data_IF_762503666443
#
_entry.id   IF_762503666443
#
_cell.length_a   1.000
_cell.length_b   1.000
_cell.length_c   1.000
_cell.angle_alpha   90.00
_cell.angle_beta   90.00
_cell.angle_gamma   90.00
#
_symmetry.space_group_name_H-M   'P 1'
#
loop_
_entity.id
_entity.type
_entity.pdbx_description
1 polymer ?
#
# COMPACT_ATOMS: atom_id res chain seq x y z
N UNK A 1 -0.86 40.59 57.95
CA UNK A 1 -1.77 39.68 57.37
C UNK A 1 -1.50 39.75 55.51
N UNK A 2 -0.81 38.30 55.22
CA UNK A 2 -1.29 37.76 53.36
C UNK A 2 -0.41 38.77 52.63
N UNK A 3 0.53 38.75 51.82
CA UNK A 3 0.37 39.30 50.37
C UNK A 3 -0.29 38.01 49.57
N UNK A 4 -1.07 38.38 48.94
CA UNK A 4 -1.82 37.22 48.30
C UNK A 4 -0.68 37.50 46.61
N UNK A 5 0.30 36.72 46.54
CA UNK A 5 0.81 36.48 45.00
C UNK A 5 0.29 35.27 44.14
N UNK A 6 -0.64 35.96 43.37
CA UNK A 6 -1.41 35.07 42.34
C UNK A 6 -0.19 34.53 41.58
N UNK A 7 0.22 32.94 41.34
CA UNK A 7 1.06 32.85 40.57
C UNK A 7 0.33 32.48 39.17
N UNK A 8 0.65 32.97 38.28
CA UNK A 8 -0.61 32.65 36.58
C UNK A 8 0.63 31.83 36.26
N UNK A 9 0.75 30.55 36.07
CA UNK A 9 1.18 29.42 35.46
C UNK A 9 0.62 29.66 33.94
N UNK A 10 0.89 29.88 33.39
CA UNK A 10 0.73 29.92 31.47
C UNK A 10 1.36 28.83 31.35
N UNK A 11 0.86 27.51 31.08
CA UNK A 11 0.99 26.20 30.78
C UNK A 11 0.74 26.72 29.12
N UNK A 12 1.92 27.11 28.19
CA UNK A 12 1.79 26.70 26.87
C UNK A 12 2.03 25.24 26.74
N UNK A 13 1.08 24.64 26.31
CA UNK A 13 1.22 23.40 25.75
C UNK A 13 1.30 23.74 24.04
N UNK A 14 2.68 23.52 23.71
CA UNK A 14 2.90 23.80 22.61
C UNK A 14 1.71 22.97 21.43
N UNK A 15 0.74 23.06 20.90
CA UNK A 15 0.37 22.22 20.16
C UNK A 15 1.04 22.69 19.25
N UNK A 16 1.99 21.55 18.64
CA UNK A 16 2.77 21.74 17.27
C UNK A 16 1.47 21.12 16.16
N UNK A 17 0.85 21.82 15.74
CA UNK A 17 -0.32 21.80 14.38
C UNK A 17 0.99 21.85 13.39
N UNK A 18 1.47 20.45 13.13
CA UNK A 18 2.32 20.07 12.07
C UNK A 18 1.38 20.49 10.62
N UNK A 19 1.64 21.79 10.25
CA UNK A 19 1.44 21.67 8.59
C UNK A 19 2.11 21.57 7.84
N UNK A 20 3.03 20.98 8.34
CA UNK A 20 4.16 20.17 7.59
C UNK A 20 4.26 19.14 6.10
N UNK A 21 4.49 19.27 4.73
CA UNK A 21 4.66 17.93 3.83
C UNK A 21 5.33 16.89 4.59
N UNK A 22 4.01 15.54 5.49
CA UNK A 22 5.33 15.01 6.57
C UNK A 22 5.54 13.79 5.35
N UNK A 23 5.43 13.71 4.33
CA UNK A 23 6.03 12.71 3.21
C UNK A 23 6.85 13.67 1.99
N UNK A 24 7.78 13.53 2.68
CA UNK A 24 9.10 14.15 1.99
C UNK A 24 10.28 12.59 1.73
N UNK A 25 11.26 12.78 0.91
CA UNK A 25 12.38 11.80 0.89
C UNK A 25 12.58 11.43 2.07
N UNK A 26 13.43 12.41 2.36
CA UNK A 26 13.97 12.56 3.89
C UNK A 26 13.08 11.37 4.92
N UNK A 27 11.68 11.69 5.07
CA UNK A 27 11.16 11.17 5.91
C UNK A 27 11.09 9.75 6.02
N UNK A 28 10.82 9.04 3.98
CA UNK A 28 11.23 7.60 3.55
C UNK A 28 12.17 7.13 3.69
N UNK A 29 13.44 7.87 3.58
CA UNK A 29 14.45 7.26 4.20
C UNK A 29 14.81 6.87 5.53
N UNK A 30 14.33 7.96 6.13
CA UNK A 30 14.24 7.89 8.10
C UNK A 30 13.38 6.71 8.17
N UNK A 31 12.19 6.19 7.29
CA UNK A 31 11.15 4.68 7.61
C UNK A 31 12.21 3.92 7.59
N UNK A 32 12.31 3.75 6.30
CA UNK A 32 13.07 2.89 5.55
C UNK A 32 14.60 2.53 6.81
N UNK A 33 15.35 3.11 7.28
CA UNK A 33 16.25 3.70 8.15
C UNK A 33 16.13 2.27 9.58
N UNK A 34 14.32 2.94 9.89
CA UNK A 34 14.11 2.48 11.16
C UNK A 34 13.44 1.36 11.13
N UNK A 35 13.54 0.30 9.90
CA UNK A 35 13.15 -0.81 9.51
C UNK A 35 13.93 -1.54 9.22
N UNK A 36 15.06 -1.18 8.65
CA UNK A 36 15.87 -2.00 8.67
C UNK A 36 16.91 -2.02 10.24
N UNK A 37 17.08 -0.65 10.47
CA UNK A 37 17.83 -1.28 11.89
C UNK A 37 16.65 -1.91 13.36
N UNK A 38 15.73 -2.39 12.74
CA UNK A 38 15.02 -3.42 13.63
C UNK A 38 14.87 -4.85 13.13
N UNK A 39 15.64 -4.87 11.95
CA UNK A 39 16.00 -6.68 11.13
C UNK A 39 14.94 -6.65 10.29
N UNK A 40 14.17 -5.72 9.59
CA UNK A 40 13.12 -5.51 8.28
C UNK A 40 14.10 -5.73 7.56
N UNK A 41 13.63 -6.66 5.98
CA UNK A 41 14.54 -6.54 4.89
C UNK A 41 12.90 -5.72 3.97
N UNK A 42 13.63 -4.55 3.88
CA UNK A 42 12.80 -3.44 3.10
C UNK A 42 13.10 -3.67 1.91
N UNK A 43 11.99 -3.43 1.15
CA UNK A 43 12.13 -4.03 -0.82
C UNK A 43 11.03 -2.30 -0.92
N UNK A 44 11.58 -1.43 -1.99
CA UNK A 44 11.10 -0.62 -2.85
C UNK A 44 10.28 -1.60 -3.71
N UNK A 45 9.00 -1.19 -3.78
CA UNK A 45 7.87 -1.45 -4.79
C UNK A 45 7.35 0.22 -5.74
N UNK A 46 6.75 -0.33 -6.48
CA UNK A 46 6.14 0.62 -7.23
C UNK A 46 4.02 0.77 -7.52
N UNK A 47 3.70 1.50 -7.88
CA UNK A 47 2.42 1.95 -7.91
C UNK A 47 2.47 1.74 -9.76
N UNK A 48 1.81 1.01 -10.55
CA UNK A 48 1.65 0.70 -12.04
C UNK A 48 0.28 1.02 -12.03
N UNK A 49 0.04 2.10 -13.43
CA UNK A 49 -1.41 2.55 -13.63
C UNK A 49 -1.87 0.78 -14.92
N UNK A 50 -2.96 0.68 -14.01
CA UNK A 50 -3.33 -0.67 -14.98
C UNK A 50 -4.18 -0.87 -15.67
N UNK A 51 -4.50 -1.06 -17.24
CA UNK A 51 -5.49 -0.96 -18.07
C UNK A 51 -5.90 -2.28 -18.27
N UNK A 52 -6.49 -2.87 -17.53
CA UNK A 52 -6.89 -4.29 -18.17
C UNK A 52 -7.00 -4.58 -19.85
N UNK A 53 -8.35 -3.67 -20.21
CA UNK A 53 -8.13 -3.41 -22.04
C UNK A 53 -6.66 -3.55 -22.34
N UNK A 54 -5.89 -3.07 -22.44
CA UNK A 54 -4.86 -3.17 -23.43
C UNK A 54 -4.18 -4.28 -22.92
N UNK A 55 -4.67 -4.99 -21.42
CA UNK A 55 -3.59 -6.45 -20.87
C UNK A 55 -4.48 -7.11 -21.61
N UNK A 56 -5.24 -7.28 -22.06
CA UNK A 56 -6.17 -8.34 -22.53
C UNK A 56 -6.39 -8.29 -24.09
N UNK A 57 -6.01 -6.85 -24.61
CA UNK A 57 -6.10 -6.53 -26.48
C UNK A 57 -4.26 -7.10 -26.65
N UNK A 58 -3.37 -7.08 -25.84
CA UNK A 58 -2.16 -8.15 -26.07
C UNK A 58 -2.17 -9.55 -25.59
N UNK A 59 -3.18 -9.74 -25.28
CA UNK A 59 -3.42 -11.35 -24.77
C UNK A 59 -2.78 -11.80 -23.64
N UNK A 60 -2.06 -11.04 -22.97
CA UNK A 60 -1.29 -11.01 -21.88
C UNK A 60 -2.32 -12.04 -20.80
N UNK A 61 -3.65 -11.43 -20.78
CA UNK A 61 -4.46 -12.11 -19.45
C UNK A 61 -5.83 -12.59 -20.90
N UNK A 62 -6.92 -13.30 -20.38
CA UNK A 62 -7.68 -13.83 -20.93
C UNK A 62 -9.05 -13.64 -21.07
N UNK A 63 -9.42 -12.14 -20.06
CA UNK A 63 -10.29 -10.95 -20.28
C UNK A 63 -9.83 -10.32 -19.49
N UNK A 64 -10.55 -8.63 -19.94
CA UNK A 64 -10.50 -7.84 -18.72
C UNK A 64 -11.01 -7.66 -17.37
N UNK A 65 -11.16 -9.18 -17.17
CA UNK A 65 -11.40 -9.00 -15.38
C UNK A 65 -12.48 -8.26 -15.02
N UNK A 66 -13.97 -8.04 -15.78
CA UNK A 66 -14.99 -6.95 -15.53
C UNK A 66 -14.45 -5.33 -15.29
N UNK A 67 -13.45 -4.93 -15.75
CA UNK A 67 -12.59 -3.60 -16.35
C UNK A 67 -14.17 -2.67 -16.13
N UNK A 68 -13.93 -1.87 -15.21
CA UNK A 68 -15.09 -0.06 -15.31
C UNK A 68 -14.20 0.50 -15.85
N UNK A 69 -14.66 0.37 -17.38
CA UNK A 69 -14.10 1.45 -17.94
C UNK A 69 -14.00 3.16 -17.62
N UNK A 70 -14.91 3.30 -16.70
CA UNK A 70 -14.93 4.90 -16.38
C UNK A 70 -14.14 4.53 -15.47
N UNK A 71 -13.35 4.06 -14.33
CA UNK A 71 -12.08 3.87 -13.65
C UNK A 71 -11.04 3.69 -13.98
N UNK A 72 -10.24 4.55 -13.35
CA UNK A 72 -8.21 4.21 -13.46
C UNK A 72 -8.20 3.26 -12.42
N UNK A 73 -7.51 2.47 -12.63
CA UNK A 73 -6.89 1.31 -11.91
C UNK A 73 -5.30 1.30 -11.56
N UNK A 74 -4.87 1.45 -10.59
CA UNK A 74 -3.63 0.95 -10.23
C UNK A 74 -3.25 -0.31 -9.55
N UNK A 75 -2.31 -0.95 -9.49
CA UNK A 75 -1.63 -2.25 -8.85
C UNK A 75 -0.33 -1.86 -8.65
N UNK A 76 0.05 -3.04 -7.57
CA UNK A 76 1.26 -3.00 -7.16
C UNK A 76 2.61 -3.71 -7.80
N UNK A 77 3.45 -3.24 -8.27
CA UNK A 77 4.26 -4.32 -8.78
C UNK A 77 5.40 -3.77 -7.58
N UNK A 78 5.36 -5.11 -6.79
CA UNK A 78 6.22 -5.56 -5.78
C UNK A 78 7.35 -6.83 -6.27
N UNK A 79 8.28 -6.20 -5.52
CA UNK A 79 9.40 -7.39 -6.04
C UNK A 79 9.60 -8.81 -5.26
N UNK A 80 9.87 -10.11 -5.82
CA UNK A 80 10.28 -10.85 -4.86
C UNK A 80 10.44 -11.27 -3.53
N UNK A 81 9.48 -11.65 -2.57
CA UNK A 81 10.28 -11.48 -1.22
C UNK A 81 11.47 -12.89 -1.43
N UNK A 82 12.26 -12.44 -0.56
CA UNK A 82 13.64 -13.22 -0.44
C UNK A 82 13.85 -14.56 0.07
N UNK A 83 12.34 -15.44 0.34
CA UNK A 83 12.46 -16.38 0.25
C UNK A 83 11.05 -17.03 -0.47
N UNK A 84 11.30 -16.01 -1.44
CA UNK A 84 9.87 -16.60 -2.27
C UNK A 84 10.60 -17.87 -3.07
N UNK A 85 9.81 -18.91 -3.05
CA UNK A 85 10.03 -20.37 -4.06
C UNK A 85 9.55 -20.16 -5.41
N UNK A 86 8.30 -20.02 -5.71
CA UNK A 86 7.33 -19.89 -6.95
C UNK A 86 7.61 -18.41 -7.61
N UNK A 87 7.75 -18.29 -8.52
CA UNK A 87 7.53 -17.36 -9.49
C UNK A 87 6.22 -16.61 -9.59
N UNK A 88 6.53 -15.18 -9.46
CA UNK A 88 4.92 -14.60 -9.67
C UNK A 88 4.46 -14.87 -10.95
N UNK A 89 3.29 -15.06 -11.68
CA UNK A 89 2.60 -15.90 -12.53
C UNK A 89 2.85 -14.17 -13.52
N UNK A 90 2.50 -13.13 -12.89
CA UNK A 90 2.06 -12.06 -13.77
C UNK A 90 2.93 -10.75 -13.36
N UNK A 91 3.18 -9.62 -13.38
CA UNK A 91 4.45 -8.62 -13.11
C UNK A 91 3.44 -8.03 -11.79
N UNK A 92 1.81 -7.79 -11.36
CA UNK A 92 1.41 -7.15 -10.83
C UNK A 92 0.64 -8.09 -9.59
N UNK A 93 1.13 -9.41 -9.62
CA UNK A 93 0.72 -10.59 -8.89
C UNK A 93 1.59 -10.43 -7.77
N UNK A 94 1.62 -10.70 -6.55
CA UNK A 94 2.39 -10.95 -5.50
C UNK A 94 1.97 -12.16 -3.70
N UNK A 95 3.11 -12.32 -3.60
CA UNK A 95 2.78 -13.57 -2.36
C UNK A 95 3.08 -12.91 -1.57
N UNK A 96 3.15 -13.06 0.22
CA UNK A 96 3.37 -12.65 0.95
C UNK A 96 3.31 -13.99 2.18
N UNK A 97 4.76 -14.04 2.52
CA UNK A 97 4.54 -14.88 3.76
C UNK A 97 3.90 -14.48 4.90
N UNK A 98 3.41 -14.97 5.72
CA UNK A 98 3.05 -14.53 7.20
C UNK A 98 3.79 -13.58 7.92
N UNK A 99 4.93 -13.27 7.72
CA UNK A 99 5.76 -12.35 7.98
C UNK A 99 6.40 -11.05 7.29
N UNK A 100 5.73 -10.82 5.94
CA UNK A 100 5.91 -9.99 5.48
C UNK A 100 4.66 -9.29 5.45
N UNK A 101 5.23 -7.95 4.87
CA UNK A 101 4.14 -6.69 4.56
C UNK A 101 4.38 -5.66 3.47
N UNK A 102 3.25 -5.24 3.01
CA UNK A 102 3.06 -4.03 2.13
C UNK A 102 2.38 -3.23 3.33
N UNK A 103 3.51 -1.98 2.72
CA UNK A 103 3.30 -1.05 3.26
C UNK A 103 3.16 -0.02 2.10
N UNK A 104 1.88 0.36 1.52
CA UNK A 104 1.74 1.64 1.34
C UNK A 104 1.71 2.65 1.58
N UNK A 105 2.56 4.30 1.21
CA UNK A 105 2.48 5.41 1.74
C UNK A 105 2.15 6.16 0.72
N UNK A 106 1.30 7.46 1.29
CA UNK A 106 0.86 8.33 0.41
C UNK A 106 0.15 9.35 1.17
N UNK A 107 -0.71 10.04 0.15
CA UNK A 107 -1.32 11.27 0.53
C UNK A 107 -2.64 10.31 0.82
N UNK A 108 -3.80 10.16 1.97
CA UNK A 108 -4.89 9.95 2.29
C UNK A 108 -5.51 11.11 1.27
N UNK A 109 -6.45 10.51 -0.13
CA UNK A 109 -7.47 11.49 -0.30
C UNK A 109 -7.95 12.18 0.18
N UNK A 110 -8.48 13.68 -0.20
CA UNK A 110 -9.32 14.34 -0.02
C UNK A 110 -10.38 14.07 0.38
N UNK A 111 -11.73 13.80 1.44
CA UNK A 111 -12.72 13.68 1.67
C UNK A 111 -13.47 14.02 0.39
N UNK A 112 -14.52 13.15 0.05
CA UNK A 112 -15.16 12.61 -1.35
C UNK A 112 -14.58 12.28 -2.31
N UNK A 113 -12.97 11.82 -2.40
CA UNK A 113 -12.34 11.45 -3.77
C UNK A 113 -12.45 9.88 -2.97
N UNK A 114 -13.52 8.59 -3.56
CA UNK A 114 -13.62 7.48 -3.39
C UNK A 114 -12.38 6.88 -3.80
N UNK A 115 -11.61 6.37 -3.19
CA UNK A 115 -10.50 5.16 -3.47
C UNK A 115 -10.63 3.99 -2.67
N UNK A 116 -10.88 2.67 -3.55
CA UNK A 116 -10.65 1.49 -2.94
C UNK A 116 -9.47 1.17 -3.18
N UNK A 117 -9.21 0.20 -1.68
CA UNK A 117 -8.27 -0.69 -1.70
C UNK A 117 -8.74 -1.95 -1.84
N UNK A 118 -8.64 -2.97 -2.85
CA UNK A 118 -9.15 -4.03 -2.66
C UNK A 118 -7.99 -5.65 -3.13
N UNK A 119 -7.41 -6.19 -1.97
CA UNK A 119 -7.13 -7.78 -2.46
C UNK A 119 -7.73 -8.12 -3.06
N UNK A 120 -7.20 -8.52 -4.55
CA UNK A 120 -7.49 -9.83 -5.14
C UNK A 120 -6.92 -11.17 -4.89
N UNK A 121 -7.48 -12.18 -4.85
CA UNK A 121 -7.17 -13.44 -4.86
C UNK A 121 -6.62 -13.81 -6.72
N UNK A 122 -5.10 -13.69 -7.49
CA UNK A 122 -5.10 -13.62 -8.54
C UNK A 122 -5.88 -15.49 -9.28
N UNK A 123 -5.01 -16.16 -8.63
CA UNK A 123 -5.03 -17.68 -8.39
C UNK A 123 -4.19 -18.37 -7.31
N UNK A 124 -4.10 -19.63 -8.23
CA UNK A 124 -3.22 -20.31 -7.11
C UNK A 124 -2.36 -21.65 -7.74
N UNK A 125 -0.89 -21.83 -7.79
CA UNK A 125 -0.34 -23.04 -8.32
C UNK A 125 -0.98 -24.09 -7.81
N UNK A 126 -1.12 -25.06 -8.65
CA UNK A 126 -1.52 -26.26 -8.10
C UNK A 126 -0.72 -27.62 -9.25
N UNK A 127 0.28 -28.64 -8.12
CA UNK A 127 1.14 -29.02 -9.43
C UNK A 127 1.93 -28.57 -9.85
N UNK A 128 2.60 -27.39 -9.95
CA UNK A 128 3.19 -26.31 -11.06
C UNK A 128 2.09 -25.83 -11.71
N UNK A 129 1.31 -25.89 -12.18
CA UNK A 129 0.34 -25.19 -12.92
C UNK A 129 -0.42 -23.85 -12.37
N UNK A 130 -0.36 -22.72 -12.59
CA UNK A 130 -1.23 -21.72 -12.05
C UNK A 130 -2.43 -21.93 -12.61
N UNK A 131 -3.67 -21.72 -11.51
CA UNK A 131 -4.91 -21.45 -12.00
C UNK A 131 -5.49 -20.84 -11.38
N UNK A 132 -5.92 -19.65 -12.25
CA UNK A 132 -6.72 -18.37 -11.93
C UNK A 132 -8.09 -18.54 -11.47
N UNK A 133 -7.81 -18.02 -10.14
CA UNK A 133 -9.11 -17.66 -9.02
C UNK A 133 -10.11 -16.57 -9.30
N UNK A 134 -9.19 -15.46 -9.03
CA UNK A 134 -9.69 -14.09 -9.30
C UNK A 134 -11.13 -13.92 -8.89
N UNK A 135 -10.89 -13.94 -7.11
CA UNK A 135 -12.01 -13.67 -6.65
C UNK A 135 -11.51 -12.40 -5.40
N UNK A 136 -12.58 -11.47 -4.81
CA UNK A 136 -11.66 -10.31 -3.52
C UNK A 136 -11.34 -11.47 -2.44
N UNK A 137 -10.47 -11.64 -2.00
CA UNK A 137 -9.95 -11.74 -0.66
C UNK A 137 -10.31 -10.99 0.88
N UNK A 138 -10.82 -9.92 0.34
CA UNK A 138 -10.80 -9.30 2.04
C UNK A 138 -12.63 -8.58 1.42
N UNK A 139 -13.16 -7.64 2.32
CA UNK A 139 -13.78 -6.14 2.37
C UNK A 139 -12.68 -5.06 1.87
N UNK A 140 -13.53 -4.02 0.86
CA UNK A 140 -12.38 -3.47 0.45
C UNK A 140 -12.18 -2.26 1.72
N UNK A 141 -11.17 -2.02 1.80
CA UNK A 141 -11.09 -0.52 2.64
C UNK A 141 -11.62 0.31 1.66
N UNK A 142 -12.58 1.53 2.59
CA UNK A 142 -13.35 2.47 1.88
C UNK A 142 -13.66 2.06 1.45
N UNK A 143 -15.22 1.73 2.14
CA UNK A 143 -16.85 1.63 1.11
C UNK A 143 -17.50 2.78 1.35
#
# INVERSE_FOLDING_TARGET
MRKSTTLVAILFSVISISFGNHFTEESIERFVDLLEGHGFIVQEGSLYLFNPADIFGNFITPSCFCDNTDSPYAVYLIPEGPCQEAPNKYPWTYKLAENEAIVYLGWTPPPMVYFSCQTMLAGRFFDGNFKRIYVNLCDTINS
#
